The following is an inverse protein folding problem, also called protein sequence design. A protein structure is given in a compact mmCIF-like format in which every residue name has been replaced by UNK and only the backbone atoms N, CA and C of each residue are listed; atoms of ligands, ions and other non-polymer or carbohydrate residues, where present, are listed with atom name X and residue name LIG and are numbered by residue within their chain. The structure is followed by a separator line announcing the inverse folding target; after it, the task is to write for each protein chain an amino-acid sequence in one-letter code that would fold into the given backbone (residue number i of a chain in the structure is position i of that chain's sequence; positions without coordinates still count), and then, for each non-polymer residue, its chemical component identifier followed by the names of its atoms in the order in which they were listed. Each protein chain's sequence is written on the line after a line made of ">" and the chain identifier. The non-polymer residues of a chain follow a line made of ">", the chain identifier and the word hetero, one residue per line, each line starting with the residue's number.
data_IF_847358829298
#
_entry.id   IF_847358829298
#
_cell.length_a   1.000
_cell.length_b   1.000
_cell.length_c   1.000
_cell.angle_alpha   90.00
_cell.angle_beta   90.00
_cell.angle_gamma   90.00
#
_symmetry.space_group_name_H-M   'P 1'
#
loop_
_entity.id
_entity.type
_entity.pdbx_description
1 polymer ?
#
# COMPACT_ATOMS: atom_id res chain seq x y z
N UNK A 1 7.41 -17.76 28.92
CA UNK A 1 5.85 -17.93 28.14
C UNK A 1 5.02 -16.84 27.73
N UNK A 2 5.03 -16.90 26.80
CA UNK A 2 4.39 -15.51 26.25
C UNK A 2 3.11 -15.68 26.51
N UNK A 3 2.45 -14.35 27.41
CA UNK A 3 0.92 -14.15 27.38
C UNK A 3 -0.10 -13.39 26.79
N UNK A 4 -0.42 -14.35 26.04
CA UNK A 4 -1.00 -13.37 24.34
C UNK A 4 -2.63 -12.44 25.50
N UNK A 5 -2.80 -12.63 26.61
CA UNK A 5 -3.85 -12.25 26.68
C UNK A 5 -3.54 -10.94 27.60
N UNK A 6 -2.06 -10.81 28.35
CA UNK A 6 -1.33 -9.56 29.16
C UNK A 6 -1.18 -8.78 28.16
N UNK A 7 -0.52 -9.14 27.16
CA UNK A 7 0.04 -8.98 25.93
C UNK A 7 -1.08 -7.62 25.18
N UNK A 8 -2.17 -8.27 24.87
CA UNK A 8 -3.48 -7.53 24.01
C UNK A 8 -3.60 -6.22 25.05
N UNK A 9 -3.96 -6.61 26.35
CA UNK A 9 -3.68 -5.35 27.04
C UNK A 9 -3.32 -4.38 26.72
N UNK A 10 -1.64 -4.32 26.64
CA UNK A 10 -0.27 -3.37 26.36
C UNK A 10 -0.84 -2.67 25.01
N UNK A 11 -1.16 -3.15 24.07
CA UNK A 11 -1.59 -3.14 22.66
C UNK A 11 -1.97 -1.22 22.31
N UNK A 12 -1.40 -0.61 22.46
CA UNK A 12 -2.37 0.73 21.83
C UNK A 12 -3.60 0.54 20.87
N UNK A 13 -4.59 2.04 21.10
CA UNK A 13 -5.84 2.18 20.12
C UNK A 13 -4.71 3.51 19.16
N UNK A 14 -3.81 2.84 18.34
CA UNK A 14 -2.99 3.53 17.57
C UNK A 14 -3.18 1.99 15.79
N UNK A 15 -2.84 3.19 14.54
CA UNK A 15 -2.61 2.18 13.80
C UNK A 15 -1.37 1.71 13.76
N UNK A 16 -0.88 0.98 12.66
CA UNK A 16 -0.40 -0.06 12.91
C UNK A 16 -0.17 -1.63 12.52
N UNK A 17 0.59 -2.29 12.19
CA UNK A 17 1.08 -3.33 11.89
C UNK A 17 1.07 -4.11 12.67
N UNK A 18 0.75 -5.81 13.10
CA UNK A 18 0.92 -6.64 13.62
C UNK A 18 1.26 -8.02 12.92
N UNK A 19 2.60 -8.81 13.45
CA UNK A 19 2.96 -9.82 12.68
C UNK A 19 2.85 -10.81 14.11
N UNK A 20 2.31 -12.05 13.46
CA UNK A 20 1.91 -13.39 14.10
C UNK A 20 3.02 -14.27 14.24
N UNK A 21 3.13 -14.82 15.04
CA UNK A 21 4.77 -15.91 14.96
C UNK A 21 4.12 -17.22 15.35
N UNK A 22 4.45 -18.04 15.09
CA UNK A 22 4.65 -19.98 15.51
C UNK A 22 5.73 -20.29 16.68
N UNK A 23 5.66 -21.36 17.44
CA UNK A 23 6.46 -21.46 18.18
C UNK A 23 8.42 -21.50 17.51
N UNK A 24 8.49 -22.11 16.35
CA UNK A 24 9.51 -21.79 15.62
C UNK A 24 9.91 -20.07 15.42
N UNK A 25 9.58 -19.36 16.40
CA UNK A 25 9.36 -18.06 15.20
C UNK A 25 9.40 -17.61 14.20
N UNK A 26 8.48 -18.37 13.24
CA UNK A 26 8.08 -17.91 11.88
C UNK A 26 7.08 -17.44 11.64
N UNK A 27 7.47 -16.18 10.91
CA UNK A 27 5.93 -15.20 10.54
C UNK A 27 5.42 -16.04 9.94
N UNK A 28 4.25 -15.91 10.75
CA UNK A 28 2.69 -17.43 9.84
C UNK A 28 1.65 -15.93 9.35
N UNK A 29 1.31 -15.02 9.75
CA UNK A 29 0.45 -13.49 9.46
C UNK A 29 1.07 -12.41 9.92
N UNK A 30 0.89 -11.23 8.71
CA UNK A 30 0.63 -10.22 8.67
C UNK A 30 -0.69 -9.63 8.80
N UNK A 31 -0.80 -8.21 9.11
CA UNK A 31 -2.31 -7.70 9.02
C UNK A 31 -1.73 -6.25 9.53
N UNK A 32 -2.36 -5.40 8.94
CA UNK A 32 -2.87 -3.70 9.62
C UNK A 32 -3.99 -3.48 10.25
N UNK A 33 -4.37 -2.53 11.02
CA UNK A 33 -5.03 -1.71 11.63
C UNK A 33 -5.07 -0.76 11.97
N UNK A 34 -6.21 0.06 12.27
CA UNK A 34 -6.77 1.15 12.84
C UNK A 34 -6.06 1.25 14.09
N UNK A 35 -6.82 0.50 14.84
CA UNK A 35 -6.30 -0.05 16.11
C UNK A 35 -6.11 -1.26 16.59
N UNK A 36 -4.77 -1.42 16.85
CA UNK A 36 -3.83 -2.68 17.04
C UNK A 36 -4.60 -3.75 17.97
N UNK A 37 -5.04 -2.79 19.47
CA UNK A 37 -5.89 -3.34 20.34
C UNK A 37 -7.26 -4.14 19.97
N UNK A 38 -7.73 -3.19 19.41
CA UNK A 38 -9.01 -3.86 18.41
C UNK A 38 -9.19 -4.97 17.76
N UNK A 39 -8.26 -5.10 16.80
CA UNK A 39 -7.76 -5.48 15.55
C UNK A 39 -7.20 -7.00 16.18
N UNK A 40 -6.33 -7.02 16.85
CA UNK A 40 -5.53 -8.42 17.40
C UNK A 40 -6.65 -9.00 18.26
N UNK A 41 -7.49 -8.16 19.26
CA UNK A 41 -8.26 -8.97 20.53
C UNK A 41 -9.29 -9.89 19.58
N UNK A 42 -9.78 -9.31 18.45
CA UNK A 42 -10.90 -10.28 17.85
C UNK A 42 -10.21 -11.63 17.02
N UNK A 43 -9.24 -12.17 17.01
CA UNK A 43 -8.37 -12.56 16.53
C UNK A 43 -8.91 -13.96 17.54
N UNK A 44 -8.74 -13.63 19.05
CA UNK A 44 -8.60 -14.44 20.27
C UNK A 44 -9.88 -14.66 20.84
N UNK A 45 -11.13 -13.77 20.57
CA UNK A 45 -12.20 -14.17 20.73
C UNK A 45 -12.99 -15.25 20.59
N UNK A 46 -13.82 -16.24 21.15
CA UNK A 46 -14.06 -17.37 20.70
C UNK A 46 -15.53 -17.22 19.56
N UNK A 47 -15.82 -16.06 18.79
CA UNK A 47 -17.15 -16.41 18.10
C UNK A 47 -17.11 -16.16 16.47
N UNK A 48 -17.26 -16.77 15.86
CA UNK A 48 -17.33 -16.87 14.67
C UNK A 48 -16.30 -16.68 13.46
N UNK A 49 -15.27 -17.55 13.73
CA UNK A 49 -14.05 -17.47 12.95
C UNK A 49 -14.48 -18.38 12.23
N UNK A 50 -13.80 -18.18 10.75
CA UNK A 50 -13.77 -19.55 9.79
C UNK A 50 -12.32 -20.90 10.20
N UNK A 51 -12.40 -21.72 9.47
CA UNK A 51 -11.88 -23.00 9.94
C UNK A 51 -10.33 -22.75 9.91
N UNK A 52 -10.26 -21.74 9.07
CA UNK A 52 -8.46 -21.26 8.40
C UNK A 52 -8.11 -20.36 9.55
N UNK A 53 -8.88 -19.45 10.54
CA UNK A 53 -8.29 -18.15 11.19
C UNK A 53 -8.11 -19.16 12.48
N UNK A 54 -9.21 -19.99 12.99
CA UNK A 54 -8.86 -20.92 13.66
C UNK A 54 -7.52 -21.71 13.83
N UNK A 55 -7.34 -22.02 12.45
CA UNK A 55 -6.03 -23.08 12.42
C UNK A 55 -4.85 -21.99 12.74
N UNK A 56 -5.15 -20.63 11.82
CA UNK A 56 -4.07 -19.74 12.16
C UNK A 56 -3.98 -19.63 13.62
N UNK A 57 -4.67 -19.36 14.27
CA UNK A 57 -5.00 -19.08 15.83
C UNK A 57 -4.15 -19.91 16.64
N UNK A 58 -4.62 -21.13 16.13
CA UNK A 58 -3.92 -22.03 17.14
C UNK A 58 -2.73 -22.53 17.25
N UNK A 59 -1.71 -21.81 16.26
CA UNK A 59 -0.17 -21.75 15.44
C UNK A 59 0.54 -20.74 16.25
N UNK A 60 -0.52 -19.80 16.63
CA UNK A 60 0.09 -18.51 17.30
C UNK A 60 0.82 -18.59 18.61
N UNK A 61 2.13 -18.90 18.62
CA UNK A 61 2.86 -18.80 20.04
C UNK A 61 3.13 -17.44 20.32
N UNK A 62 2.84 -16.42 19.62
CA UNK A 62 3.50 -15.02 20.48
C UNK A 62 2.78 -13.92 18.92
N UNK A 63 2.88 -12.70 19.31
CA UNK A 63 2.90 -11.39 18.10
C UNK A 63 3.70 -10.37 18.49
N UNK A 64 4.52 -10.09 17.27
CA UNK A 64 5.16 -8.54 17.52
C UNK A 64 4.06 -7.33 16.70
N UNK A 65 4.38 -5.73 17.08
CA UNK A 65 3.43 -5.14 16.48
C UNK A 65 4.31 -3.64 16.57
N UNK A 66 3.77 -3.13 15.28
CA UNK A 66 4.77 -1.44 14.48
C UNK A 66 3.52 -0.12 14.59
N UNK A 67 3.55 0.03 15.60
CA UNK A 67 2.67 1.45 15.62
C UNK A 67 3.71 2.40 14.44
N UNK A 68 2.34 3.02 13.98
CA UNK A 68 2.58 4.52 12.53
C UNK A 68 1.82 5.09 12.77
N UNK A 69 1.87 6.07 12.06
CA UNK A 69 1.18 7.95 12.30
C UNK A 69 -0.15 7.52 11.70
N UNK A 70 -0.75 7.16 10.49
CA UNK A 70 -1.34 6.95 9.94
C UNK A 70 -1.89 5.56 9.17
N UNK A 71 -2.89 5.29 8.50
CA UNK A 71 -3.45 4.18 7.98
C UNK A 71 -2.96 4.00 6.73
N UNK A 72 -2.82 4.54 5.97
CA UNK A 72 -1.64 4.79 4.23
C UNK A 72 -0.20 4.17 4.92
N UNK A 73 0.38 4.59 6.23
CA UNK A 73 1.80 3.83 6.41
C UNK A 73 1.79 2.50 6.90
N UNK A 74 0.09 2.09 7.86
CA UNK A 74 0.03 0.98 8.27
C UNK A 74 -0.33 -0.10 6.40
N UNK A 75 -0.60 0.02 5.71
CA UNK A 75 -1.22 -0.12 4.39
C UNK A 75 0.21 -0.57 3.76
N UNK A 76 0.93 0.59 3.90
CA UNK A 76 2.19 0.40 3.01
C UNK A 76 3.45 -0.73 3.76
N UNK A 77 3.39 -0.67 4.75
CA UNK A 77 4.19 -1.38 5.90
C UNK A 77 3.87 -3.14 5.73
N UNK A 78 2.12 -3.42 6.15
CA UNK A 78 1.54 -4.05 5.59
C UNK A 78 1.98 -5.07 4.26
N UNK A 79 2.48 -4.40 3.22
CA UNK A 79 2.51 -4.75 2.34
C UNK A 79 4.17 -5.35 1.64
N UNK A 80 4.89 -4.59 2.27
CA UNK A 80 6.00 -4.99 2.47
C UNK A 80 6.38 -5.86 3.47
N UNK A 81 5.72 -5.80 4.28
CA UNK A 81 6.36 -7.03 5.31
C UNK A 81 5.64 -8.29 4.56
N UNK A 82 4.35 -8.61 4.06
CA UNK A 82 4.05 -9.81 3.22
C UNK A 82 4.98 -10.12 2.23
N UNK A 83 5.68 -9.05 1.59
CA UNK A 83 6.15 -9.23 0.19
C UNK A 83 7.99 -9.82 0.48
N UNK A 84 8.04 -9.51 1.40
CA UNK A 84 9.42 -9.63 2.15
C UNK A 84 8.86 -11.26 2.95
N UNK A 85 8.73 -11.64 3.78
CA UNK A 85 8.96 -13.00 4.35
C UNK A 85 7.38 -13.65 4.08
N UNK A 86 6.61 -13.39 3.19
CA UNK A 86 5.67 -14.21 2.43
C UNK A 86 4.63 -15.50 3.30
N UNK A 87 3.94 -14.77 4.34
CA UNK A 87 3.27 -16.03 5.56
C UNK A 87 2.77 -16.48 5.20
N UNK A 88 2.43 -17.77 5.16
CA UNK A 88 1.51 -18.88 5.37
C UNK A 88 -0.07 -18.88 5.07
N UNK A 89 -0.62 -17.72 6.20
CA UNK A 89 -2.00 -17.44 5.80
C UNK A 89 -2.34 -16.33 5.65
N UNK A 90 -1.21 -15.27 5.07
CA UNK A 90 -1.55 -14.28 3.97
C UNK A 90 -1.40 -14.86 2.86
N UNK A 91 -0.46 -15.44 2.61
CA UNK A 91 -0.30 -16.17 0.85
C UNK A 91 -1.13 -16.96 0.76
N UNK A 92 -2.33 -17.34 -0.17
CA UNK A 92 -3.85 -18.14 0.45
C UNK A 92 -4.23 -19.00 -0.77
N UNK A 93 -3.44 -18.83 -2.20
CA UNK A 93 -4.17 -19.96 -2.98
C UNK A 93 -2.95 -20.26 -4.25
N UNK A 94 -2.84 -21.65 -4.05
CA UNK A 94 -1.76 -22.03 -4.86
C UNK A 94 -1.91 -21.71 -6.58
N UNK A 95 -3.07 -20.66 -6.59
CA UNK A 95 -3.43 -20.31 -8.03
C UNK A 95 -3.08 -19.08 -8.29
N UNK A 96 -1.39 -18.26 -8.87
CA UNK A 96 -1.69 -17.04 -9.21
C UNK A 96 -2.16 -16.08 -9.61
N UNK A 97 -3.44 -17.01 -10.63
CA UNK A 97 -4.42 -16.10 -11.42
C UNK A 97 -5.41 -15.48 -10.73
N UNK A 98 -5.57 -15.88 -9.28
CA UNK A 98 -6.75 -15.56 -8.63
C UNK A 98 -6.12 -13.64 -7.46
N UNK A 99 -5.21 -13.50 -7.78
CA UNK A 99 -5.01 -12.30 -6.63
C UNK A 99 -4.78 -11.54 -7.87
N UNK A 100 -4.56 -9.96 -7.09
CA UNK A 100 -4.78 -8.90 -7.65
C UNK A 100 -3.38 -8.49 -7.86
N UNK A 101 -3.24 -7.67 -8.99
CA UNK A 101 -1.45 -7.43 -8.92
C UNK A 101 -1.80 -5.80 -9.32
N UNK A 102 -1.23 -4.65 -8.91
CA UNK A 102 -0.71 -3.71 -9.21
C UNK A 102 -0.06 -3.77 -10.23
N UNK A 103 -0.67 -3.27 -11.74
CA UNK A 103 0.10 -3.41 -12.90
C UNK A 103 -0.08 -1.47 -13.43
N UNK A 104 1.59 -1.13 -14.22
CA UNK A 104 2.08 0.16 -14.51
C UNK A 104 2.75 -0.01 -15.84
N UNK A 105 1.47 0.66 -16.44
CA UNK A 105 1.35 0.50 -18.16
C UNK A 105 2.88 1.29 -18.63
N UNK A 106 4.11 0.49 -18.90
CA UNK A 106 5.44 1.34 -19.38
C UNK A 106 5.12 1.43 -20.88
N UNK A 107 4.29 1.14 -21.44
CA UNK A 107 4.49 1.53 -22.60
C UNK A 107 3.83 2.65 -23.71
N UNK A 108 2.96 2.91 -22.62
CA UNK A 108 2.59 4.60 -22.68
C UNK A 108 3.41 5.51 -22.45
N UNK A 109 3.25 6.71 -23.43
CA UNK A 109 4.23 7.75 -23.02
C UNK A 109 4.26 8.60 -21.80
N UNK A 110 2.38 8.26 -21.44
CA UNK A 110 1.78 9.00 -19.91
C UNK A 110 1.06 7.37 -19.24
N UNK A 111 2.03 6.48 -18.63
CA UNK A 111 1.37 5.47 -17.95
C UNK A 111 0.23 5.73 -17.15
N UNK A 112 -0.13 4.70 -16.81
CA UNK A 112 -0.96 4.77 -15.68
C UNK A 112 -1.24 3.48 -15.15
N UNK A 113 -1.93 3.65 -13.58
CA UNK A 113 -1.37 2.45 -12.74
C UNK A 113 -2.95 1.79 -12.69
N UNK A 114 -3.23 0.69 -12.68
CA UNK A 114 -4.47 -0.05 -12.86
C UNK A 114 -4.15 -1.59 -11.99
N UNK A 115 -5.74 -2.19 -11.67
CA UNK A 115 -5.57 -3.52 -10.71
C UNK A 115 -6.05 -5.11 -11.89
N UNK A 116 -4.60 -5.56 -11.97
CA UNK A 116 -5.40 -6.62 -12.99
C UNK A 116 -4.79 -7.72 -12.14
N UNK A 117 -5.45 -9.13 -12.57
CA UNK A 117 -5.22 -10.27 -11.95
C UNK A 117 -4.46 -11.70 -12.67
N UNK A 118 -4.16 -10.95 -13.94
CA UNK A 118 -3.60 -11.54 -15.10
C UNK A 118 -1.88 -10.87 -15.10
N UNK A 119 -1.06 -11.92 -14.80
CA UNK A 119 0.66 -11.11 -15.36
C UNK A 119 0.89 -11.24 -16.69
N UNK A 120 1.17 -10.71 -17.65
CA UNK A 120 1.90 -10.73 -18.93
C UNK A 120 3.32 -10.44 -19.08
N UNK A 121 3.75 -10.83 -20.09
CA UNK A 121 5.20 -10.66 -20.23
C UNK A 121 5.16 -9.69 -21.54
N UNK A 122 4.43 -8.35 -21.12
CA UNK A 122 4.16 -7.42 -21.98
C UNK A 122 4.90 -6.33 -21.61
N UNK A 123 6.22 -6.37 -21.32
CA UNK A 123 7.40 -5.32 -20.37
C UNK A 123 6.79 -4.04 -19.83
N UNK A 124 5.21 -4.26 -19.36
CA UNK A 124 5.00 -3.69 -18.24
C UNK A 124 5.11 -4.32 -16.77
N UNK A 125 4.98 -2.95 -15.86
CA UNK A 125 5.70 -3.42 -14.59
C UNK A 125 4.04 -4.22 -13.76
N UNK A 126 4.71 -5.20 -12.46
CA UNK A 126 3.64 -5.66 -12.29
C UNK A 126 3.89 -6.01 -10.68
N UNK A 127 3.14 -5.71 -9.41
CA UNK A 127 3.15 -5.54 -8.19
C UNK A 127 2.33 -6.13 -7.64
N UNK A 128 2.53 -6.99 -6.73
CA UNK A 128 2.06 -7.58 -5.60
C UNK A 128 2.76 -9.88 -5.97
N UNK A 129 2.27 -10.81 -5.51
CA UNK A 129 0.24 -10.46 -5.31
C UNK A 129 0.11 -9.98 -4.12
N UNK A 130 -1.12 -9.14 -4.37
CA UNK A 130 -1.59 -9.16 -2.94
C UNK A 130 -2.87 -9.58 -2.45
N UNK A 131 -2.23 -9.82 -1.08
CA UNK A 131 -3.02 -11.00 -0.39
C UNK A 131 -4.59 -10.80 -0.25
N UNK A 132 -4.58 -9.45 -0.20
CA UNK A 132 -6.55 -8.91 0.02
C UNK A 132 -6.55 -8.12 -1.12
N UNK A 133 -7.68 -8.46 -1.76
CA UNK A 133 -8.41 -7.40 -3.16
C UNK A 133 -8.51 -6.07 -2.65
N UNK A 134 -8.91 -5.86 -1.45
CA UNK A 134 -9.13 -4.49 -0.78
C UNK A 134 -7.92 -3.76 -0.48
N UNK A 135 -6.67 -4.47 -0.08
CA UNK A 135 -5.19 -3.36 0.12
C UNK A 135 -4.59 -2.86 -1.50
N UNK A 136 -5.05 -3.74 -2.63
CA UNK A 136 -4.39 -3.31 -3.69
C UNK A 136 -5.22 -2.38 -4.25
N UNK A 137 -6.63 -2.58 -4.14
CA UNK A 137 -7.48 -0.59 -4.29
C UNK A 137 -7.32 0.18 -3.66
N UNK A 138 -7.35 -0.17 -2.43
CA UNK A 138 -6.14 0.75 -1.34
C UNK A 138 -5.26 1.63 -1.61
N UNK A 139 -4.03 0.34 -2.43
CA UNK A 139 -3.27 1.03 -2.90
C UNK A 139 -3.17 1.91 -3.55
N UNK A 140 -3.54 1.51 -5.01
CA UNK A 140 -4.23 2.44 -6.14
C UNK A 140 -4.46 3.41 -6.01
N UNK A 141 -5.69 3.54 -5.27
CA UNK A 141 -6.81 4.60 -4.61
C UNK A 141 -5.73 5.84 -4.04
N UNK A 142 -4.83 5.45 -3.12
CA UNK A 142 -3.71 5.84 -2.18
C UNK A 142 -2.86 6.87 -3.81
N UNK A 143 -2.06 5.91 -4.29
CA UNK A 143 -1.30 6.54 -5.70
C UNK A 143 -2.08 7.65 -6.25
N UNK A 144 -3.45 7.60 -6.68
CA UNK A 144 -4.65 8.17 -7.55
C UNK A 144 -4.56 9.27 -6.70
N UNK A 145 -4.21 9.43 -5.57
CA UNK A 145 -4.69 10.54 -4.87
C UNK A 145 -3.55 11.38 -4.41
N UNK A 146 -2.33 10.62 -4.40
CA UNK A 146 -1.07 11.92 -4.11
C UNK A 146 -0.10 11.80 -5.12
N UNK A 147 -0.51 11.37 -6.89
CA UNK A 147 -0.05 11.30 -7.02
C UNK A 147 -0.60 11.63 -8.38
N UNK A 148 -0.04 13.00 -9.37
CA UNK A 148 -1.58 13.15 -9.92
C UNK A 148 -1.61 12.87 -11.35
N UNK A 149 -1.04 11.77 -11.20
CA UNK A 149 -1.44 10.49 -13.00
C UNK A 149 -2.63 10.39 -13.57
N UNK A 150 -2.72 10.48 -14.55
CA UNK A 150 -4.28 10.06 -15.29
C UNK A 150 -4.57 8.95 -14.71
N UNK A 151 -6.45 9.12 -14.68
CA UNK A 151 -6.95 8.05 -14.38
C UNK A 151 -7.71 7.25 -15.42
N UNK A 152 -7.79 7.87 -16.73
CA UNK A 152 -8.74 7.92 -17.71
C UNK A 152 -8.17 6.52 -18.22
N UNK A 153 -9.10 5.54 -18.82
CA UNK A 153 -9.04 4.22 -19.24
C UNK A 153 -8.20 4.22 -20.73
N UNK A 154 -8.76 5.14 -21.54
CA UNK A 154 -8.79 5.96 -22.89
C UNK A 154 -7.88 6.85 -23.04
N UNK A 155 -6.63 6.89 -23.07
CA UNK A 155 -5.85 7.87 -23.12
C UNK A 155 -6.19 8.98 -24.88
N UNK A 156 -6.27 9.56 -24.77
CA UNK A 156 -6.53 10.71 -26.06
C UNK A 156 -5.65 11.71 -26.33
N UNK A 157 -4.75 12.23 -26.79
CA UNK A 157 -4.50 13.38 -27.28
C UNK A 157 -5.05 14.46 -27.64
N UNK A 158 -4.92 16.18 -27.18
CA UNK A 158 -5.37 16.90 -27.59
C UNK A 158 -7.29 17.31 -27.54
N UNK A 159 -7.64 16.61 -26.20
CA UNK A 159 -9.00 16.26 -25.89
C UNK A 159 -9.50 17.22 -24.85
N UNK A 160 -10.72 17.79 -24.61
CA UNK A 160 -11.04 18.82 -23.67
C UNK A 160 -10.88 18.24 -22.36
N UNK A 161 -10.33 19.14 -21.71
CA UNK A 161 -9.91 18.22 -20.10
C UNK A 161 -10.97 17.51 -19.22
N UNK A 162 -11.07 16.68 -18.39
CA UNK A 162 -11.92 16.28 -17.49
C UNK A 162 -12.05 16.37 -16.14
N UNK A 163 -12.85 16.16 -15.76
CA UNK A 163 -13.48 16.79 -14.17
C UNK A 163 -11.85 16.54 -13.67
N UNK A 164 -11.20 15.21 -13.70
CA UNK A 164 -10.02 14.84 -12.49
C UNK A 164 -8.92 16.08 -12.81
N UNK A 165 -8.60 16.79 -14.14
CA UNK A 165 -8.00 17.88 -14.19
C UNK A 165 -8.60 18.73 -13.49
N UNK A 166 -9.74 19.49 -13.68
CA UNK A 166 -10.15 20.75 -12.59
C UNK A 166 -10.15 20.34 -11.49
N UNK A 167 -10.20 19.72 -10.61
CA UNK A 167 -10.16 18.98 -9.52
C UNK A 167 -8.68 18.48 -8.83
N UNK A 168 -7.77 19.30 -9.78
CA UNK A 168 -6.02 19.12 -9.17
C UNK A 168 -5.85 17.50 -9.12
N UNK A 169 -6.59 16.45 -9.59
CA UNK A 169 -6.22 14.93 -9.50
C UNK A 169 -5.25 14.36 -11.12
N UNK A 170 -5.14 15.14 -11.87
CA UNK A 170 -4.33 14.85 -13.10
C UNK A 170 -3.63 15.70 -13.28
N UNK A 171 -3.12 15.77 -13.65
CA UNK A 171 -1.55 16.87 -14.49
C UNK A 171 -2.28 17.29 -15.93
N UNK A 172 -3.31 16.22 -16.36
CA UNK A 172 -3.82 16.80 -17.84
C UNK A 172 -2.50 16.27 -19.04
N UNK A 173 -2.27 15.30 -19.15
CA UNK A 173 -1.17 15.35 -20.11
C UNK A 173 -2.09 15.00 -21.46
N UNK A 174 -3.13 14.98 -21.49
CA UNK A 174 -3.93 14.90 -22.44
C UNK A 174 -4.13 16.54 -23.42
N UNK A 175 -4.13 17.49 -22.32
CA UNK A 175 -3.65 19.11 -23.07
C UNK A 175 -2.39 19.42 -23.40
N UNK A 176 -1.38 18.12 -23.05
CA UNK A 176 0.41 18.41 -22.78
C UNK A 176 0.64 19.56 -22.67
N UNK A 177 0.09 19.47 -20.82
CA UNK A 177 -0.31 20.63 -19.87
C UNK A 177 1.02 19.53 -19.10
N UNK A 178 1.77 18.75 -19.17
CA UNK A 178 3.33 18.30 -18.48
C UNK A 178 3.83 17.49 -19.70
N UNK A 179 5.51 17.72 -19.24
CA UNK A 179 6.42 17.12 -20.26
C UNK A 179 6.33 15.47 -20.15
N UNK A 180 6.72 14.46 -21.11
CA UNK A 180 6.77 13.16 -20.55
C UNK A 180 7.80 13.36 -19.41
N UNK A 181 8.88 13.64 -19.64
CA UNK A 181 10.28 13.29 -18.97
C UNK A 181 9.83 14.10 -17.23
N UNK A 182 8.86 14.81 -16.81
CA UNK A 182 8.03 15.00 -15.65
C UNK A 182 7.26 14.02 -15.03
N UNK A 183 6.20 13.68 -16.09
CA UNK A 183 5.35 12.93 -15.90
C UNK A 183 5.85 11.69 -15.38
N UNK A 184 7.22 10.92 -16.13
CA UNK A 184 7.65 10.13 -16.26
C UNK A 184 8.59 9.92 -14.73
N UNK A 185 9.32 10.79 -13.91
CA UNK A 185 9.41 10.97 -12.80
C UNK A 185 8.63 10.43 -11.68
N UNK A 186 6.93 11.27 -12.04
CA UNK A 186 5.91 10.63 -11.03
C UNK A 186 6.02 9.14 -11.33
N UNK A 187 5.85 8.73 -11.85
CA UNK A 187 6.01 7.24 -12.47
C UNK A 187 6.83 6.22 -11.72
N UNK A 188 8.01 6.89 -11.90
CA UNK A 188 9.58 6.16 -10.90
C UNK A 188 9.28 6.41 -9.48
N UNK A 189 8.82 6.99 -8.97
CA UNK A 189 8.34 7.73 -7.49
C UNK A 189 7.70 6.52 -7.12
N UNK A 190 6.08 6.33 -8.01
CA UNK A 190 5.13 5.31 -7.29
C UNK A 190 6.00 3.83 -7.91
N UNK A 191 7.09 3.92 -8.53
CA UNK A 191 7.56 2.24 -8.42
C UNK A 191 8.64 2.15 -7.52
N UNK A 192 9.02 3.16 -6.75
CA UNK A 192 9.97 3.09 -5.79
C UNK A 192 9.10 2.89 -4.20
N UNK A 193 8.06 3.62 -4.75
CA UNK A 193 6.80 3.46 -3.37
C UNK A 193 6.56 1.26 -3.36
N UNK A 194 5.88 1.19 -4.37
CA UNK A 194 5.74 -0.05 -4.76
C UNK A 194 6.86 -1.24 -4.50
N UNK A 195 8.12 -0.75 -4.50
CA UNK A 195 8.97 -1.64 -4.68
C UNK A 195 9.74 -1.57 -3.39
N UNK A 196 8.92 -0.74 -2.39
CA UNK A 196 9.27 -0.35 -0.95
C UNK A 196 10.44 0.10 -0.80
N UNK A 197 11.23 1.26 -1.24
CA UNK A 197 12.06 1.85 -1.34
C UNK A 197 11.45 3.44 -0.18
N UNK A 198 11.00 3.10 0.88
CA UNK A 198 10.03 4.45 0.94
C UNK A 198 10.80 5.39 2.29
N UNK A 199 12.18 4.40 2.73
CA UNK A 199 13.26 5.63 3.04
C UNK A 199 13.58 6.83 2.16
N UNK A 200 13.99 6.36 0.82
CA UNK A 200 14.47 7.43 -0.15
C UNK A 200 13.14 8.55 -0.32
N UNK A 201 11.74 8.06 -0.46
CA UNK A 201 10.56 9.29 -0.42
C UNK A 201 10.44 9.91 0.35
N UNK A 202 10.53 9.44 1.70
CA UNK A 202 10.17 10.09 2.99
C UNK A 202 11.64 10.83 3.32
N UNK A 203 12.83 10.74 2.48
CA UNK A 203 14.11 11.34 2.99
C UNK A 203 13.95 12.90 2.10
N UNK A 204 13.03 12.25 0.65
CA UNK A 204 12.98 13.92 -0.57
C UNK A 204 11.77 14.42 -0.11
N UNK A 205 10.20 13.59 0.79
CA UNK A 205 9.21 14.68 1.12
C UNK A 205 10.09 15.74 2.51
N UNK A 206 10.75 15.08 3.16
CA UNK A 206 11.18 15.67 4.51
C UNK A 206 12.02 17.30 3.83
N UNK A 207 12.88 16.85 2.89
CA UNK A 207 13.78 18.22 2.07
C UNK A 207 12.65 19.05 1.54
N UNK A 208 11.77 18.64 0.98
CA UNK A 208 10.78 19.63 -0.01
C UNK A 208 9.77 20.22 0.87
N UNK A 209 9.65 19.61 1.83
CA UNK A 209 8.75 20.27 3.35
C UNK A 209 9.56 21.38 4.05
N UNK A 210 11.26 21.02 4.12
CA UNK A 210 12.24 21.69 4.97
C UNK A 210 12.54 23.28 3.72
N UNK A 211 12.46 23.29 2.48
CA UNK A 211 12.62 24.03 1.33
C UNK A 211 11.57 25.24 1.42
N UNK A 212 10.19 24.00 1.12
CA UNK A 212 8.81 24.77 1.57
C UNK A 212 8.40 25.67 2.28
N UNK A 213 8.90 25.19 3.72
CA UNK A 213 8.48 25.85 5.16
C UNK A 213 9.88 26.89 4.70
N UNK A 214 10.77 26.97 5.01
CA UNK A 214 12.16 28.30 4.72
C UNK A 214 11.67 29.11 3.27
N UNK A 215 10.90 28.95 1.90
CA UNK A 215 10.48 29.73 1.41
C UNK A 215 9.20 30.66 2.20
N UNK A 216 8.67 30.31 3.38
CA UNK A 216 7.39 30.86 3.76
C UNK A 216 6.14 30.25 3.32
N UNK A 217 6.47 29.05 2.28
CA UNK A 217 5.13 28.44 1.30
C UNK A 217 4.46 27.55 2.51
N UNK A 218 3.78 27.47 3.30
CA UNK A 218 2.98 27.10 4.47
C UNK A 218 2.50 26.14 3.85
N UNK A 219 0.99 26.48 2.95
CA UNK A 219 0.32 25.52 2.54
C UNK A 219 0.52 24.19 2.11
N UNK A 220 1.97 24.34 1.09
CA UNK A 220 2.61 23.42 0.12
C UNK A 220 3.17 22.41 1.26
N UNK A 221 3.86 23.36 2.43
CA UNK A 221 4.72 22.24 3.39
C UNK A 221 3.65 21.53 4.06
N UNK A 222 2.53 21.92 4.11
CA UNK A 222 1.65 21.25 5.20
C UNK A 222 0.53 20.16 4.25
N UNK A 223 0.40 20.41 2.72
CA UNK A 223 0.20 19.25 1.92
C UNK A 223 1.19 18.13 1.49
N UNK A 224 2.42 18.25 1.86
CA UNK A 224 3.53 17.23 1.52
C UNK A 224 3.80 16.36 2.55
#
# INVERSE_FOLDING_TARGET
>A
MFDIEAEIKKLPNKPGVYIMHDKDDKIIYVGKAISLKNRVKQYFRKNNKTARIEKMVSLIDHFEYIVVDNEAEALILECNLIKKNRPKFNVLLKDDKTYPYIKIDLKSDYPNVSITRKIQNDGNKYFGPYANPGSAKEMVDFIKQKFKIRQCKNFKSNKRVCLNYHIGRCLGPCVNNVSKEEYRKQIDEIIDLLDGKINKITKKLKQEIEEAATKQEYEKAAYL
#
